data_IF_195723898643
#
_entry.id   IF_195723898643
#
_cell.length_a   1.000
_cell.length_b   1.000
_cell.length_c   1.000
_cell.angle_alpha   90.00
_cell.angle_beta   90.00
_cell.angle_gamma   90.00
#
_symmetry.space_group_name_H-M   'P 1'
#
loop_
_entity.id
_entity.type
_entity.pdbx_description
1 polymer ?
#
# COMPACT_ATOMS: atom_id res chain seq x y z
N UNK A 1 -11.52 8.90 8.06
CA UNK A 1 -11.15 8.22 6.57
C UNK A 1 -9.75 8.40 6.35
N UNK A 2 -9.16 7.33 5.21
CA UNK A 2 -7.59 7.70 4.79
C UNK A 2 -7.21 7.05 3.56
N UNK A 3 -7.08 8.21 2.93
CA UNK A 3 -6.60 7.91 1.29
C UNK A 3 -5.38 6.97 1.71
N UNK A 4 -5.10 6.20 0.52
CA UNK A 4 -4.23 5.07 0.16
C UNK A 4 -3.86 5.10 -1.23
N UNK A 5 -2.94 4.29 -1.08
CA UNK A 5 -1.91 4.31 -2.44
C UNK A 5 -1.46 3.19 -2.31
N UNK A 6 -1.31 2.60 -3.70
CA UNK A 6 -0.11 1.27 -4.08
C UNK A 6 0.58 1.69 -4.77
N UNK A 7 2.25 1.78 -4.40
CA UNK A 7 3.51 2.11 -4.72
C UNK A 7 3.93 1.04 -5.89
N UNK A 8 3.99 1.84 -7.09
CA UNK A 8 4.24 0.94 -8.37
C UNK A 8 5.58 0.56 -8.31
N UNK A 9 7.05 1.29 -7.24
CA UNK A 9 8.00 1.07 -7.57
C UNK A 9 8.34 0.24 -6.64
N UNK A 10 8.43 -1.31 -7.08
CA UNK A 10 8.97 -2.43 -6.57
C UNK A 10 9.69 -2.22 -5.35
N UNK A 11 9.69 -3.12 -4.08
CA UNK A 11 10.52 -2.88 -3.13
C UNK A 11 12.00 -4.42 -3.38
N UNK A 12 12.60 -3.80 -3.06
CA UNK A 12 14.06 -4.71 -3.32
C UNK A 12 14.07 -6.21 -2.36
N UNK A 13 12.52 -6.52 -1.97
CA UNK A 13 12.22 -7.82 -1.53
C UNK A 13 10.99 -7.83 -2.39
N UNK A 14 10.58 -7.35 -3.46
CA UNK A 14 9.59 -8.04 -4.42
C UNK A 14 8.27 -7.56 -3.90
N UNK A 15 8.15 -6.93 -3.03
CA UNK A 15 6.59 -6.43 -2.47
C UNK A 15 6.77 -5.01 -2.63
N UNK A 16 5.24 -4.75 -3.10
CA UNK A 16 4.74 -3.76 -3.57
C UNK A 16 3.94 -3.25 -2.48
N UNK A 17 3.89 -1.81 -1.91
CA UNK A 17 3.83 -1.43 -0.63
C UNK A 17 2.36 -0.45 -0.67
N UNK A 18 1.30 -0.70 0.31
CA UNK A 18 0.37 0.33 0.34
C UNK A 18 0.79 1.40 1.63
N UNK A 19 0.58 2.19 0.99
CA UNK A 19 0.98 3.78 1.93
C UNK A 19 -0.69 4.35 2.33
N UNK A 20 -0.70 5.25 3.68
CA UNK A 20 -1.60 6.47 3.64
C UNK A 20 -1.20 7.35 3.57
N UNK A 21 -1.83 8.44 2.99
CA UNK A 21 -1.37 9.87 2.97
C UNK A 21 -0.95 10.02 4.01
N UNK A 22 0.37 11.12 3.97
CA UNK A 22 0.75 11.59 5.19
C UNK A 22 2.26 10.69 5.51
N UNK A 23 1.91 10.12 5.12
CA UNK A 23 3.44 8.77 5.30
C UNK A 23 4.44 9.80 4.86
N UNK A 24 5.43 9.17 5.83
CA UNK A 24 6.84 9.76 5.22
C UNK A 24 7.67 9.32 4.18
N UNK A 25 7.44 7.90 3.89
CA UNK A 25 7.41 7.46 2.88
C UNK A 25 6.36 6.79 1.65
N UNK A 26 5.75 8.00 1.49
CA UNK A 26 4.40 7.84 0.60
C UNK A 26 5.76 8.31 -0.64
N UNK A 27 4.46 7.31 -1.98
CA UNK A 27 5.22 7.83 -2.96
C UNK A 27 5.28 9.09 -3.72
N UNK A 28 6.44 9.88 -4.58
CA UNK A 28 6.27 11.10 -5.35
C UNK A 28 6.04 10.46 -6.66
N UNK A 29 5.69 9.88 -7.13
CA UNK A 29 5.59 9.23 -8.40
C UNK A 29 5.00 7.58 -8.27
N UNK A 30 4.80 6.96 -9.39
CA UNK A 30 4.54 5.58 -10.03
C UNK A 30 3.42 4.74 -8.94
N UNK A 31 2.47 5.46 -8.45
CA UNK A 31 1.67 4.83 -7.53
C UNK A 31 0.12 4.91 -8.31
N UNK A 32 -0.54 3.99 -7.69
CA UNK A 32 -1.97 3.81 -7.89
C UNK A 32 -2.63 4.20 -6.60
N UNK A 33 -4.03 4.74 -7.34
CA UNK A 33 -5.19 5.55 -5.98
C UNK A 33 -5.55 4.07 -5.54
N UNK A 34 -5.88 4.05 -4.45
CA UNK A 34 -7.02 2.95 -3.64
C UNK A 34 -7.61 3.63 -2.93
N UNK A 35 -7.89 4.96 -2.92
CA UNK A 35 -9.10 5.75 -2.47
C UNK A 35 -8.96 6.04 -0.85
N UNK A 36 -10.19 6.64 -0.52
CA UNK A 36 -10.43 5.94 0.89
C UNK A 36 -10.77 4.78 1.62
N UNK A 37 -10.05 5.06 2.74
CA UNK A 37 -10.66 3.38 3.59
C UNK A 37 -10.69 3.80 5.01
N UNK A 38 -11.18 3.25 5.71
CA UNK A 38 -11.14 3.15 7.68
C UNK A 38 -9.62 2.80 7.74
N UNK A 39 -9.08 1.74 7.36
CA UNK A 39 -8.07 1.67 7.25
C UNK A 39 -7.14 0.25 6.50
N UNK A 40 -5.75 -0.06 6.84
CA UNK A 40 -5.35 -0.61 5.70
C UNK A 40 -5.54 -1.61 4.97
N UNK A 41 -6.37 -2.47 5.74
CA UNK A 41 -6.66 -3.88 5.35
C UNK A 41 -7.37 -3.84 4.08
N UNK A 42 -8.72 -2.89 4.03
CA UNK A 42 -9.58 -2.92 3.26
C UNK A 42 -8.54 -2.48 2.00
N UNK A 43 -7.57 -1.10 1.99
CA UNK A 43 -6.85 -1.04 1.02
C UNK A 43 -6.04 -1.91 0.18
N UNK A 44 -5.20 -2.89 1.31
CA UNK A 44 -4.48 -4.20 1.20
C UNK A 44 -5.45 -4.98 0.33
N UNK A 45 -6.45 -5.21 0.69
CA UNK A 45 -7.40 -6.46 -0.44
C UNK A 45 -7.69 -5.73 -1.17
N UNK A 46 -8.01 -4.55 -1.38
CA UNK A 46 -8.43 -4.20 -2.65
C UNK A 46 -7.14 -4.03 -3.83
N UNK A 47 -6.09 -3.60 -3.19
CA UNK A 47 -4.85 -3.98 -3.99
C UNK A 47 -4.67 -4.99 -4.54
N UNK A 48 -5.01 -6.13 -3.86
CA UNK A 48 -4.19 -7.08 -3.99
C UNK A 48 -5.89 -7.79 -5.02
N UNK A 49 -7.10 -7.99 -5.05
CA UNK A 49 -8.12 -7.84 -6.03
C UNK A 49 -7.35 -7.45 -7.12
N UNK A 50 -6.68 -6.13 -7.72
CA UNK A 50 -6.91 -5.68 -8.24
C UNK A 50 -5.21 -5.99 -9.32
N UNK A 51 -4.41 -6.60 -8.21
CA UNK A 51 -3.03 -7.03 -8.96
C UNK A 51 -2.92 -8.56 -8.33
N UNK A 52 -3.80 -9.61 -8.71
CA UNK A 52 -3.35 -11.09 -7.84
C UNK A 52 -1.93 -11.72 -7.96
N UNK A 53 -1.37 -11.32 -9.02
CA UNK A 53 -0.07 -11.35 -9.21
C UNK A 53 0.88 -11.25 -8.67
N UNK A 54 0.72 -9.73 -8.07
CA UNK A 54 2.28 -9.25 -7.21
C UNK A 54 1.65 -9.21 -5.35
N UNK A 55 2.92 -9.34 -5.36
CA UNK A 55 3.09 -9.39 -3.73
C UNK A 55 2.74 -8.09 -3.19
N UNK A 56 1.72 -8.21 -2.33
CA UNK A 56 1.15 -6.74 -1.80
C UNK A 56 1.14 -6.42 -0.16
N UNK A 57 1.99 -5.71 0.02
CA UNK A 57 2.40 -5.31 1.99
C UNK A 57 1.62 -3.96 1.96
N UNK A 58 1.80 -3.98 3.45
CA UNK A 58 1.45 -2.78 4.29
C UNK A 58 3.19 -2.15 4.64
N UNK A 59 2.86 -0.95 4.73
CA UNK A 59 4.48 0.09 4.76
C UNK A 59 4.39 -0.07 6.42
N UNK A 60 5.47 -0.61 6.95
CA UNK A 60 5.46 -0.76 7.87
C UNK A 60 5.49 0.69 9.02
N UNK A 61 5.77 1.93 8.53
CA UNK A 61 5.56 3.24 9.21
C UNK A 61 4.06 3.46 8.99
N UNK A 62 3.61 3.46 8.01
CA UNK A 62 2.02 3.92 7.89
C UNK A 62 1.01 2.73 8.05
N UNK A 63 0.90 1.68 8.04
CA UNK A 63 0.27 0.53 8.02
C UNK A 63 0.57 -0.75 8.62
N UNK A 64 1.46 -0.85 10.07
CA UNK A 64 2.06 -1.19 10.51
C UNK A 64 1.12 -2.87 10.79
N UNK A 65 -0.27 -2.58 10.81
CA UNK A 65 -0.86 -3.73 10.89
C UNK A 65 -1.21 -4.81 9.76
N UNK A 66 -0.51 -4.00 8.88
CA UNK A 66 -0.65 -4.80 7.59
C UNK A 66 0.47 -5.47 6.87
N UNK A 67 1.51 -4.66 7.69
CA UNK A 67 2.97 -5.35 7.31
C UNK A 67 3.16 -6.62 7.80
N UNK A 68 3.79 -7.62 6.88
CA UNK A 68 3.88 -8.84 7.15
C UNK A 68 5.35 -9.46 7.51
N UNK A 69 6.22 -8.69 7.30
CA UNK A 69 7.01 -8.83 6.70
C UNK A 69 8.46 -7.91 7.29
#
# INVERSE_FOLDING_TARGET
MYRYVLNLNRQSNGDYEVHKDGCYYFPVNNFEELGNHYGCESAVEQAKDRHPFKSINGCKHCAPTCHTS
#
